data_IF_761440461812
#
_entry.id   IF_761440461812
#
_cell.length_a   1.000
_cell.length_b   1.000
_cell.length_c   1.000
_cell.angle_alpha   90.00
_cell.angle_beta   90.00
_cell.angle_gamma   90.00
#
_symmetry.space_group_name_H-M   'P 1'
#
loop_
_entity.id
_entity.type
_entity.pdbx_description
1 polymer ?
#
# COMPACT_ATOMS: atom_id res chain seq x y z
N UNK A 1 -18.11 22.57 -7.90
CA UNK A 1 -17.19 22.44 -7.04
C UNK A 1 -15.74 22.44 -7.18
N UNK A 2 -15.44 22.59 -5.84
CA UNK A 2 -13.92 22.84 -5.13
C UNK A 2 -13.05 21.72 -5.97
N UNK A 3 -11.63 22.08 -6.90
CA UNK A 3 -11.00 20.74 -7.39
C UNK A 3 -10.56 20.13 -6.43
N UNK A 4 -10.35 20.33 -4.89
CA UNK A 4 -10.19 19.67 -4.02
C UNK A 4 -11.16 18.62 -3.34
N UNK A 5 -12.13 18.99 -3.60
CA UNK A 5 -13.43 17.89 -3.45
C UNK A 5 -13.35 16.82 -4.58
N UNK A 6 -13.44 17.69 -5.47
CA UNK A 6 -13.50 16.31 -6.79
C UNK A 6 -12.46 15.37 -6.76
N UNK A 7 -11.06 16.22 -6.39
CA UNK A 7 -10.08 14.84 -5.89
C UNK A 7 -10.53 13.93 -4.74
N UNK A 8 -11.23 14.43 -3.65
CA UNK A 8 -11.35 13.72 -2.94
C UNK A 8 -12.56 12.42 -2.97
N UNK A 9 -13.38 12.56 -4.06
CA UNK A 9 -14.56 12.07 -4.23
C UNK A 9 -14.08 11.21 -5.21
N UNK A 10 -13.35 11.47 -5.94
CA UNK A 10 -12.67 10.39 -6.77
C UNK A 10 -11.49 9.39 -6.67
N UNK A 11 -10.58 9.93 -5.08
CA UNK A 11 -10.09 9.02 -5.04
C UNK A 11 -11.08 8.13 -3.61
N UNK A 12 -12.08 8.27 -3.37
CA UNK A 12 -12.92 7.59 -2.07
C UNK A 12 -13.81 6.62 -3.45
N UNK A 13 -13.82 7.09 -3.93
CA UNK A 13 -14.74 6.08 -5.63
C UNK A 13 -13.66 5.09 -5.70
N UNK A 14 -12.39 5.25 -6.34
CA UNK A 14 -11.07 4.62 -6.39
C UNK A 14 -11.07 3.33 -5.55
N UNK A 15 -10.77 4.51 -3.87
CA UNK A 15 -10.50 3.03 -3.15
C UNK A 15 -11.75 2.31 -2.90
N UNK A 16 -13.16 2.64 -2.78
CA UNK A 16 -14.15 2.02 -2.88
C UNK A 16 -14.19 0.62 -4.02
N UNK A 17 -14.20 0.72 -5.24
CA UNK A 17 -13.59 0.10 -6.14
C UNK A 17 -12.60 -0.90 -6.12
N UNK A 18 -11.62 -0.39 -5.57
CA UNK A 18 -10.13 -1.23 -5.20
C UNK A 18 -10.63 -2.01 -3.86
N UNK A 19 -11.04 -1.89 -2.53
CA UNK A 19 -11.43 -2.73 -1.84
C UNK A 19 -12.40 -3.93 -2.17
N UNK A 20 -13.51 -3.42 -2.90
CA UNK A 20 -14.85 -4.73 -3.27
C UNK A 20 -14.06 -5.74 -4.48
N UNK A 21 -13.33 -4.79 -5.21
CA UNK A 21 -12.64 -5.79 -6.14
C UNK A 21 -11.58 -6.89 -5.42
N UNK A 22 -11.12 -6.28 -4.45
CA UNK A 22 -9.99 -7.38 -3.92
C UNK A 22 -10.49 -7.64 -2.57
N UNK A 23 -11.89 -7.95 -2.74
CA UNK A 23 -12.34 -8.27 -1.08
C UNK A 23 -11.99 -10.05 -1.27
N UNK A 24 -11.87 -10.33 -2.42
CA UNK A 24 -11.59 -12.03 -2.51
C UNK A 24 -10.75 -12.37 -0.84
N UNK A 25 -10.81 -13.35 -0.37
CA UNK A 25 -9.70 -13.81 0.83
C UNK A 25 -8.87 -14.97 -0.07
N UNK A 26 -7.95 -14.74 0.44
CA UNK A 26 -6.49 -15.95 -0.49
C UNK A 26 -6.08 -16.21 0.98
N UNK A 27 -5.68 -17.32 0.87
CA UNK A 27 -4.49 -17.94 2.02
C UNK A 27 -3.30 -17.52 1.84
N UNK A 28 -2.96 -16.57 2.90
CA UNK A 28 -1.35 -16.12 2.69
C UNK A 28 -0.63 -17.27 3.49
N UNK A 29 0.79 -17.87 2.68
CA UNK A 29 1.17 -18.53 3.35
C UNK A 29 2.87 -17.64 3.69
N UNK A 30 2.84 -17.61 4.50
CA UNK A 30 4.15 -16.78 5.33
C UNK A 30 5.44 -17.81 6.33
N UNK A 31 6.13 -18.35 5.44
CA UNK A 31 7.37 -18.73 6.46
C UNK A 31 6.34 -20.28 6.86
N UNK A 32 6.22 -20.46 8.10
CA UNK A 32 5.52 -21.44 8.86
C UNK A 32 3.73 -20.98 9.14
N UNK A 33 3.41 -19.74 9.08
CA UNK A 33 2.04 -19.32 9.08
C UNK A 33 1.43 -19.08 7.54
N UNK A 34 0.19 -19.62 8.20
CA UNK A 34 -1.13 -19.93 7.48
C UNK A 34 -1.92 -19.03 7.90
N UNK A 35 -3.08 -18.01 6.79
CA UNK A 35 -3.51 -17.40 7.55
C UNK A 35 -4.59 -16.97 6.35
N UNK A 36 -6.46 -16.99 6.49
CA UNK A 36 -6.84 -16.15 5.56
C UNK A 36 -6.82 -14.78 5.40
N UNK A 37 -6.38 -13.89 4.55
CA UNK A 37 -6.78 -12.78 4.54
C UNK A 37 -7.62 -11.63 2.82
N UNK A 38 -8.39 -11.04 3.05
CA UNK A 38 -8.09 -10.34 2.08
C UNK A 38 -7.53 -9.50 1.74
N UNK A 39 -7.62 -9.93 -0.14
CA UNK A 39 -6.57 -9.29 -1.12
C UNK A 39 -6.08 -7.55 -0.41
N UNK A 40 -7.28 -7.32 -0.70
CA UNK A 40 -6.74 -5.49 -0.20
C UNK A 40 -6.10 -5.37 0.69
N UNK A 41 -6.19 -5.75 1.87
CA UNK A 41 -4.97 -5.60 2.72
C UNK A 41 -3.89 -6.09 2.70
N UNK A 42 -3.76 -7.32 1.96
CA UNK A 42 -1.98 -7.71 1.11
C UNK A 42 -1.51 -6.81 0.53
N UNK A 43 -2.74 -6.51 -0.03
CA UNK A 43 -1.51 -5.39 -0.91
C UNK A 43 -1.32 -3.84 -0.35
N UNK A 44 -2.01 -3.60 0.72
CA UNK A 44 -1.91 -2.41 1.72
C UNK A 44 -0.61 -2.71 2.54
N UNK A 45 -0.41 -3.70 2.76
CA UNK A 45 1.02 -3.98 3.72
C UNK A 45 2.29 -4.06 2.77
N UNK A 46 2.12 -5.14 1.91
CA UNK A 46 3.36 -5.23 0.85
C UNK A 46 3.68 -3.41 0.58
N UNK A 47 2.45 -2.36 -0.12
CA UNK A 47 3.01 -1.24 -0.20
C UNK A 47 3.61 -0.18 1.03
N UNK A 48 3.12 -0.58 2.15
CA UNK A 48 3.85 -0.17 3.11
C UNK A 48 5.08 -0.85 3.72
N UNK A 49 5.49 -1.72 3.23
CA UNK A 49 7.08 -2.68 3.54
C UNK A 49 7.22 -1.85 2.68
N UNK A 50 7.34 -1.54 1.71
CA UNK A 50 7.97 -1.31 0.33
C UNK A 50 8.34 0.21 0.54
N UNK A 51 6.69 0.81 0.76
CA UNK A 51 7.79 2.32 1.36
C UNK A 51 8.84 2.68 2.71
N UNK A 52 8.35 1.71 3.34
CA UNK A 52 9.12 1.93 4.51
C UNK A 52 10.58 1.18 4.48
N UNK A 53 10.74 -0.07 3.39
CA UNK A 53 12.17 -0.16 2.75
C UNK A 53 12.54 1.08 2.00
N UNK A 54 12.19 1.76 0.95
CA UNK A 54 12.44 2.50 0.71
C UNK A 54 13.25 3.76 1.31
N UNK A 55 12.33 4.01 2.39
CA UNK A 55 12.60 5.25 3.28
C UNK A 55 14.06 4.48 4.23
N UNK A 56 14.07 3.68 4.84
CA UNK A 56 15.01 2.48 4.93
C UNK A 56 16.56 2.87 3.99
N UNK A 57 16.57 2.60 3.02
CA UNK A 57 17.42 2.71 1.68
C UNK A 57 17.86 3.67 1.38
N UNK A 58 17.22 4.84 1.78
CA UNK A 58 17.24 6.32 1.60
C UNK A 58 18.26 6.91 2.42
N UNK A 59 17.91 6.65 4.22
CA UNK A 59 18.89 6.48 5.15
C UNK A 59 20.16 6.20 4.97
N UNK A 60 19.99 5.34 4.30
CA UNK A 60 21.51 3.90 4.35
C UNK A 60 22.70 4.82 3.48
N UNK A 61 21.84 4.74 2.23
CA UNK A 61 22.58 5.50 0.81
C UNK A 61 22.28 6.45 0.75
N UNK A 62 21.99 7.66 1.54
CA UNK A 62 22.01 9.09 1.18
C UNK A 62 23.48 9.45 0.33
N UNK A 63 23.38 9.71 -0.81
CA UNK A 63 24.95 10.21 -1.12
C UNK A 63 25.26 11.18 -0.47
N UNK A 64 26.32 11.07 -0.09
CA UNK A 64 27.06 12.31 0.24
C UNK A 64 26.78 13.42 -0.32
N UNK A 65 25.97 14.82 -0.30
CA UNK A 65 25.80 15.88 -1.18
C UNK A 65 27.08 16.41 -1.39
N UNK A 66 27.79 16.33 -2.58
CA UNK A 66 29.32 16.89 -2.94
C UNK A 66 28.75 18.75 -1.76
N UNK A 67 29.32 19.02 -0.36
CA UNK A 67 29.25 20.21 -0.40
C UNK A 67 30.78 21.28 -0.98
#
# INVERSE_FOLDING_TARGET
>A
MSPRLIAILTFLVLLMIFTIQNSQTIELNFFFWHFPIPLAILYFVVFILGLLTGLLLNKIYRPKAKS
#
